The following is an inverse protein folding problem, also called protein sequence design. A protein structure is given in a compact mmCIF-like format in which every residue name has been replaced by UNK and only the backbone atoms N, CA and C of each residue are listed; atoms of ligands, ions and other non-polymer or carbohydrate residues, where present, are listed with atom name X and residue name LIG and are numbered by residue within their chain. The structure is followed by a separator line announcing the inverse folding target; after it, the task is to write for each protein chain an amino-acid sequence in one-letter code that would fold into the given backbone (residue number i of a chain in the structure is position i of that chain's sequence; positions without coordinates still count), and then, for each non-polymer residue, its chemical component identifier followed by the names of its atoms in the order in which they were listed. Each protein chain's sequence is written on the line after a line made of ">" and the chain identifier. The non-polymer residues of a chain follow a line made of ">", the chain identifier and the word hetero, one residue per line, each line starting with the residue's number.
data_IF_393496001160
#
_entry.id   IF_393496001160
#
_cell.length_a   1.000
_cell.length_b   1.000
_cell.length_c   1.000
_cell.angle_alpha   90.00
_cell.angle_beta   90.00
_cell.angle_gamma   90.00
#
_symmetry.space_group_name_H-M   'P 1'
#
loop_
_entity.id
_entity.type
_entity.pdbx_description
1 polymer ?
#
# COMPACT_ATOMS: atom_id res chain seq x y z
N UNK A 1 11.51 -2.27 -17.90
CA UNK A 1 9.91 -2.97 -17.92
C UNK A 1 9.54 -2.12 -18.97
N UNK A 2 8.60 -2.79 -19.78
CA UNK A 2 8.11 -1.86 -20.86
C UNK A 2 6.80 -1.54 -20.36
N UNK A 3 5.86 -0.55 -21.55
CA UNK A 3 4.72 0.28 -20.69
C UNK A 3 3.96 0.07 -22.08
N UNK A 4 2.58 0.83 -22.02
CA UNK A 4 1.45 0.30 -22.74
C UNK A 4 1.78 1.11 -23.76
N UNK A 5 2.41 2.16 -23.81
CA UNK A 5 2.85 3.10 -25.24
C UNK A 5 3.84 2.44 -26.06
N UNK A 6 4.21 1.66 -25.56
CA UNK A 6 5.47 0.30 -26.54
C UNK A 6 5.00 -0.74 -27.09
N UNK A 7 3.56 -0.87 -27.24
CA UNK A 7 2.68 -1.89 -27.46
C UNK A 7 1.77 -1.35 -28.76
N UNK A 8 1.19 -2.18 -29.93
CA UNK A 8 0.10 -2.16 -30.63
C UNK A 8 -0.91 -2.96 -29.89
N UNK A 9 -2.47 -2.26 -29.78
CA UNK A 9 -3.39 -3.53 -28.96
C UNK A 9 -4.50 -3.20 -29.83
N UNK A 10 -4.38 -2.83 -30.87
CA UNK A 10 -5.68 -3.01 -32.08
C UNK A 10 -6.40 -4.27 -32.25
N UNK A 11 -7.52 -4.47 -31.72
CA UNK A 11 -7.73 -6.16 -31.90
C UNK A 11 -7.51 -6.92 -30.95
N UNK A 12 -6.68 -6.57 -30.51
CA UNK A 12 -5.82 -7.81 -29.26
C UNK A 12 -6.49 -8.15 -28.50
N UNK A 13 -6.65 -9.42 -28.01
CA UNK A 13 -7.25 -9.73 -26.79
C UNK A 13 -5.73 -9.64 -25.73
N UNK A 14 -6.71 -8.51 -24.55
CA UNK A 14 -5.97 -8.44 -23.13
C UNK A 14 -6.06 -8.89 -22.25
N UNK A 15 -5.40 -9.89 -21.24
CA UNK A 15 -5.36 -10.14 -19.88
C UNK A 15 -4.80 -9.31 -19.27
N UNK A 16 -5.74 -8.26 -18.50
CA UNK A 16 -5.46 -7.26 -17.38
C UNK A 16 -5.63 -7.66 -16.05
N UNK A 17 -4.49 -7.58 -15.49
CA UNK A 17 -4.12 -8.05 -13.44
C UNK A 17 -4.22 -6.54 -13.30
N UNK A 18 -5.77 -6.81 -12.52
CA UNK A 18 -6.05 -5.22 -11.73
C UNK A 18 -6.04 -5.46 -10.02
N UNK A 19 -5.51 -4.77 -9.74
CA UNK A 19 -5.51 -4.63 -7.82
C UNK A 19 -7.17 -4.00 -7.64
N UNK A 20 -8.43 -4.93 -7.41
CA UNK A 20 -9.68 -4.30 -7.35
C UNK A 20 -10.20 -4.83 -5.77
N UNK A 21 -8.97 -4.78 -4.69
CA UNK A 21 -9.33 -5.14 -3.48
C UNK A 21 -9.96 -3.88 -2.58
N UNK A 22 -11.78 -3.62 -2.90
CA UNK A 22 -12.01 -2.72 -2.15
C UNK A 22 -12.39 -3.27 -0.99
N UNK A 23 -12.94 -2.00 0.22
CA UNK A 23 -13.64 -2.39 1.40
C UNK A 23 -15.00 -2.85 0.81
N UNK A 24 -15.17 -3.71 1.47
CA UNK A 24 -17.22 -3.80 1.47
C UNK A 24 -17.87 -3.58 2.69
N UNK A 25 -18.98 -3.27 2.42
CA UNK A 25 -19.88 -3.23 3.73
C UNK A 25 -21.33 -4.16 3.06
N UNK A 26 -21.15 -5.76 2.90
CA UNK A 26 -22.20 -6.23 2.79
C UNK A 26 -21.44 -6.32 0.80
N UNK A 27 -22.64 -6.08 0.00
CA UNK A 27 -22.15 -5.31 -1.16
C UNK A 27 -22.32 -3.67 -1.36
N UNK A 28 -22.08 -2.84 -0.67
CA UNK A 28 -21.74 -1.76 -0.92
C UNK A 28 -20.40 -1.86 -0.90
N UNK A 29 -19.65 -1.07 -2.07
CA UNK A 29 -18.49 -0.91 -2.16
C UNK A 29 -18.05 1.03 -1.10
N UNK A 30 -17.44 0.68 -0.14
CA UNK A 30 -17.07 1.89 0.90
C UNK A 30 -16.30 3.20 0.84
N UNK A 31 -15.49 2.56 -0.21
CA UNK A 31 -14.20 2.85 -0.87
C UNK A 31 -13.64 2.42 -2.36
N UNK A 32 -13.95 3.07 -3.58
CA UNK A 32 -13.95 2.97 -4.88
C UNK A 32 -12.50 3.18 -5.19
N UNK A 33 -11.30 3.92 -4.60
CA UNK A 33 -10.15 4.62 -5.10
C UNK A 33 -9.73 3.65 -5.86
N UNK A 34 -9.22 2.53 -5.77
CA UNK A 34 -8.44 0.97 -6.43
C UNK A 34 -9.12 1.11 -7.53
N UNK A 35 -10.35 1.01 -7.87
CA UNK A 35 -11.03 1.05 -9.31
C UNK A 35 -10.58 2.52 -9.82
N UNK A 36 -10.98 3.13 -9.40
CA UNK A 36 -10.51 4.71 -9.99
C UNK A 36 -9.40 4.54 -10.25
N UNK A 37 -8.24 3.84 -9.26
CA UNK A 37 -6.97 4.02 -9.57
C UNK A 37 -6.47 3.30 -11.53
N UNK A 38 -7.26 1.79 -11.97
CA UNK A 38 -7.28 0.77 -12.73
C UNK A 38 -7.67 1.82 -14.18
N UNK A 39 -9.03 3.01 -14.16
CA UNK A 39 -9.67 3.39 -15.06
C UNK A 39 -8.30 3.97 -15.94
N UNK A 40 -7.20 4.53 -16.01
CA UNK A 40 -6.26 5.09 -16.96
C UNK A 40 -6.14 3.87 -17.65
N UNK A 41 -5.71 2.47 -17.24
CA UNK A 41 -5.15 1.88 -18.00
C UNK A 41 -6.06 1.00 -19.14
N UNK A 42 -7.66 0.74 -18.04
CA UNK A 42 -8.76 0.08 -19.14
C UNK A 42 -8.87 1.25 -20.27
N UNK A 43 -9.03 2.39 -19.86
CA UNK A 43 -9.50 3.48 -20.54
C UNK A 43 -8.72 3.81 -22.31
N UNK A 44 -7.60 3.59 -22.17
CA UNK A 44 -5.85 3.14 -22.34
C UNK A 44 -6.62 2.22 -23.99
N UNK A 45 -6.41 0.90 -23.24
CA UNK A 45 -6.82 -0.29 -23.75
C UNK A 45 -7.56 -0.09 -24.42
N UNK A 46 -9.00 0.39 -24.35
CA UNK A 46 -10.87 0.29 -24.79
C UNK A 46 -10.28 1.56 -25.95
N UNK A 47 -9.28 2.52 -25.92
CA UNK A 47 -9.56 3.51 -26.91
C UNK A 47 -8.64 3.11 -28.39
N UNK A 48 -7.66 1.83 -27.78
CA UNK A 48 -6.38 1.20 -28.69
C UNK A 48 -7.51 0.37 -29.36
N UNK A 49 -8.54 -0.14 -29.25
CA UNK A 49 -9.43 -1.17 -29.56
C UNK A 49 -8.99 -2.52 -29.18
N UNK A 50 -8.59 -2.73 -27.86
CA UNK A 50 -8.67 -4.10 -27.25
C UNK A 50 -9.61 -4.78 -27.05
N UNK A 51 -9.87 -5.42 -26.53
CA UNK A 51 -10.82 -6.43 -26.12
C UNK A 51 -9.95 -7.03 -24.18
N UNK A 52 -10.46 -7.16 -23.60
CA UNK A 52 -10.03 -6.77 -22.11
C UNK A 52 -10.53 -7.86 -21.27
N UNK A 53 -9.81 -9.26 -20.79
CA UNK A 53 -10.09 -9.97 -19.69
C UNK A 53 -9.72 -9.26 -18.43
N UNK A 54 -10.17 -8.84 -17.44
CA UNK A 54 -10.22 -8.70 -16.29
C UNK A 54 -9.65 -9.50 -15.04
N UNK A 55 -8.73 -9.95 -14.31
CA UNK A 55 -8.61 -10.43 -13.23
C UNK A 55 -8.21 -9.80 -12.29
N UNK A 56 -8.74 -9.87 -11.39
CA UNK A 56 -8.49 -9.53 -9.73
C UNK A 56 -9.20 -10.17 -8.49
N UNK A 57 -8.59 -9.90 -7.50
CA UNK A 57 -8.88 -10.40 -6.43
C UNK A 57 -9.74 -9.54 -5.35
N UNK A 58 -10.33 -10.45 -4.77
CA UNK A 58 -11.04 -9.64 -3.37
C UNK A 58 -10.65 -10.41 -2.29
N UNK A 59 -10.52 -9.72 -0.72
CA UNK A 59 -9.88 -10.67 0.06
C UNK A 59 -9.05 -11.79 0.60
N UNK A 60 -9.41 -12.45 1.73
CA UNK A 60 -8.83 -13.60 1.38
C UNK A 60 -10.07 -15.07 1.37
N UNK A 61 -10.26 -15.46 0.80
CA UNK A 61 -11.25 -16.46 1.00
C UNK A 61 -10.36 -17.83 1.25
N UNK A 62 -11.07 -18.78 1.46
CA UNK A 62 -10.11 -20.01 2.27
C UNK A 62 -10.43 -21.15 1.82
N UNK A 63 -12.06 -21.30 1.19
CA UNK A 63 -12.56 -22.36 0.43
C UNK A 63 -13.18 -21.70 -1.16
N UNK A 64 -13.34 -22.45 -2.35
CA UNK A 64 -13.59 -21.56 -3.25
C UNK A 64 -14.40 -20.31 -3.31
N UNK A 65 -15.75 -20.43 -4.00
CA UNK A 65 -16.75 -19.17 -3.57
C UNK A 65 -16.99 -19.04 -2.49
N UNK A 66 -16.91 -17.59 -2.37
CA UNK A 66 -18.11 -17.22 -0.98
C UNK A 66 -18.36 -15.65 -1.61
N UNK A 67 -19.72 -15.61 -1.13
CA UNK A 67 -20.48 -14.46 -1.76
C UNK A 67 -19.74 -12.72 -0.98
N UNK A 68 -19.59 -12.83 0.11
CA UNK A 68 -19.10 -12.00 0.39
C UNK A 68 -17.52 -11.32 -0.38
N UNK A 69 -16.79 -12.21 -1.08
CA UNK A 69 -15.34 -11.61 -1.75
C UNK A 69 -16.11 -12.25 -3.36
N UNK A 70 -17.13 -11.92 -3.39
CA UNK A 70 -17.81 -12.01 -4.86
C UNK A 70 -17.40 -10.22 -5.65
N UNK A 71 -16.64 -10.56 -7.19
CA UNK A 71 -16.24 -9.50 -7.84
C UNK A 71 -17.58 -8.52 -8.05
N UNK A 72 -18.85 -9.40 -7.91
CA UNK A 72 -20.17 -8.44 -8.74
C UNK A 72 -20.24 -6.99 -8.78
N UNK A 73 -19.96 -7.02 -7.16
CA UNK A 73 -19.96 -5.14 -6.77
C UNK A 73 -19.10 -4.81 -7.19
N UNK A 74 -18.09 -5.05 -7.83
CA UNK A 74 -16.80 -4.00 -7.97
C UNK A 74 -17.25 -4.33 -10.01
N UNK A 75 -17.74 -4.96 -10.61
CA UNK A 75 -17.96 -5.16 -11.81
C UNK A 75 -19.14 -4.18 -12.17
N UNK A 76 -20.07 -3.86 -11.46
CA UNK A 76 -21.14 -3.19 -11.62
C UNK A 76 -20.91 -1.89 -11.20
N UNK A 77 -19.82 -1.84 -10.43
CA UNK A 77 -18.99 -0.18 -10.22
C UNK A 77 -18.09 0.00 -11.25
N UNK A 78 -17.59 -0.83 -11.54
CA UNK A 78 -16.67 -0.68 -12.91
C UNK A 78 -17.40 -0.67 -14.29
N UNK A 79 -18.58 -0.92 -15.04
CA UNK A 79 -19.44 -1.03 -15.97
C UNK A 79 -20.14 0.23 -15.33
N UNK A 80 -20.48 0.75 -14.87
CA UNK A 80 -21.07 2.79 -14.89
C UNK A 80 -19.61 3.78 -14.75
N UNK A 81 -18.72 3.45 -14.01
CA UNK A 81 -17.67 4.13 -14.39
C UNK A 81 -17.01 4.63 -15.94
N UNK A 82 -17.19 3.01 -16.71
CA UNK A 82 -16.92 2.77 -17.99
C UNK A 82 -17.92 3.40 -19.28
N UNK A 83 -19.25 3.39 -18.53
CA UNK A 83 -20.64 3.30 -19.30
C UNK A 83 -20.84 2.65 -20.64
N UNK A 84 -20.41 1.42 -20.10
CA UNK A 84 -20.55 0.17 -20.57
C UNK A 84 -20.43 -1.29 -20.11
N UNK A 85 -20.74 -1.89 -20.46
CA UNK A 85 -21.48 -3.17 -20.01
C UNK A 85 -19.81 -4.19 -19.32
N UNK A 86 -19.60 -4.53 -18.65
CA UNK A 86 -18.76 -5.78 -17.58
C UNK A 86 -19.49 -6.68 -17.38
N UNK A 87 -19.00 -7.98 -17.97
CA UNK A 87 -19.32 -8.91 -17.83
C UNK A 87 -18.57 -9.82 -16.98
N UNK A 88 -19.23 -10.46 -15.68
CA UNK A 88 -18.35 -10.84 -15.14
C UNK A 88 -18.83 -12.77 -15.38
N UNK A 89 -17.69 -13.24 -15.23
CA UNK A 89 -17.70 -14.93 -15.45
C UNK A 89 -17.13 -15.44 -14.44
N UNK A 90 -18.17 -16.58 -14.01
CA UNK A 90 -17.77 -17.20 -12.77
C UNK A 90 -16.69 -17.94 -13.03
N UNK A 91 -16.88 -19.20 -14.04
CA UNK A 91 -15.69 -19.68 -14.28
C UNK A 91 -14.66 -19.68 -15.38
N UNK A 92 -14.02 -20.20 -15.59
CA UNK A 92 -12.87 -20.23 -16.79
C UNK A 92 -13.89 -20.56 -18.08
N UNK A 93 -14.34 -21.42 -18.10
CA UNK A 93 -15.31 -21.41 -19.56
C UNK A 93 -16.25 -20.60 -19.67
N UNK A 94 -16.80 -19.76 -19.11
CA UNK A 94 -17.47 -18.57 -19.01
C UNK A 94 -17.09 -17.61 -19.80
N UNK A 95 -15.68 -17.41 -19.80
CA UNK A 95 -14.80 -16.54 -20.33
C UNK A 95 -14.89 -16.84 -22.40
N UNK A 96 -15.19 -15.93 -22.94
CA UNK A 96 -15.32 -15.93 -24.03
C UNK A 96 -13.86 -15.49 -24.90
N UNK A 97 -13.63 -17.09 -25.45
CA UNK A 97 -11.83 -16.84 -25.86
C UNK A 97 -11.87 -15.52 -27.26
N UNK A 98 -10.63 -15.40 -27.70
CA UNK A 98 -9.99 -14.48 -28.54
C UNK A 98 -10.70 -14.06 -29.82
N UNK A 99 -11.93 -15.15 -30.38
CA UNK A 99 -12.31 -14.52 -31.67
C UNK A 99 -14.11 -14.02 -31.66
N UNK A 100 -14.82 -14.13 -30.64
CA UNK A 100 -16.54 -13.88 -30.96
C UNK A 100 -17.12 -13.12 -29.98
N UNK A 101 -16.43 -12.34 -29.05
CA UNK A 101 -17.16 -11.74 -27.98
C UNK A 101 -17.40 -10.50 -28.18
N UNK A 102 -18.85 -9.83 -28.36
CA UNK A 102 -19.47 -8.85 -28.27
C UNK A 102 -19.15 -8.19 -27.25
N UNK A 103 -19.04 -8.83 -26.07
CA UNK A 103 -17.90 -8.06 -24.92
C UNK A 103 -16.91 -7.50 -24.76
N UNK A 104 -16.84 -6.20 -24.78
CA UNK A 104 -15.35 -5.24 -24.78
C UNK A 104 -14.41 -5.60 -23.46
N UNK A 105 -15.56 -5.70 -22.39
CA UNK A 105 -15.11 -6.05 -20.91
C UNK A 105 -15.57 -7.36 -20.30
N UNK A 106 -14.57 -7.90 -20.30
CA UNK A 106 -15.05 -8.95 -19.21
C UNK A 106 -14.06 -9.20 -18.42
N UNK A 107 -14.66 -9.28 -16.87
CA UNK A 107 -14.21 -10.56 -15.26
C UNK A 107 -14.20 -11.57 -15.14
N UNK A 108 -13.00 -11.91 -15.20
CA UNK A 108 -13.12 -13.41 -13.91
C UNK A 108 -13.52 -13.05 -12.98
N UNK A 109 -14.38 -14.13 -11.90
CA UNK A 109 -14.96 -14.07 -10.64
C UNK A 109 -13.32 -13.77 -9.80
N UNK A 110 -13.21 -13.40 -8.63
CA UNK A 110 -12.19 -13.51 -7.83
C UNK A 110 -11.32 -15.11 -7.98
N UNK A 111 -10.43 -14.48 -8.36
CA UNK A 111 -9.08 -15.32 -8.96
C UNK A 111 -9.29 -16.15 -7.78
N UNK A 112 -8.85 -15.27 -6.72
CA UNK A 112 -8.70 -16.25 -5.50
C UNK A 112 -9.24 -17.79 -4.85
N UNK A 113 -10.83 -17.46 -5.64
CA UNK A 113 -11.65 -18.66 -5.83
C UNK A 113 -10.88 -19.77 -6.86
N UNK A 114 -10.09 -19.91 -6.98
CA UNK A 114 -9.53 -20.96 -7.94
C UNK A 114 -7.88 -21.11 -7.13
N UNK A 115 -8.01 -22.62 -5.74
CA UNK A 115 -6.85 -22.68 -5.35
C UNK A 115 -5.96 -22.70 -6.07
N UNK A 116 -5.47 -22.59 -7.25
CA UNK A 116 -4.47 -22.95 -8.05
C UNK A 116 -3.43 -21.15 -7.99
N UNK A 117 -4.17 -20.56 -7.94
CA UNK A 117 -3.28 -19.06 -7.85
C UNK A 117 -2.84 -18.70 -6.88
N UNK A 118 -3.04 -19.42 -5.73
CA UNK A 118 -2.09 -19.04 -4.60
C UNK A 118 -1.25 -20.06 -3.76
N UNK A 119 -1.51 -21.31 -4.73
CA UNK A 119 -0.85 -22.81 -4.44
C UNK A 119 0.62 -22.87 -4.10
N UNK A 120 1.37 -23.27 -3.45
CA UNK A 120 3.24 -23.13 -3.00
C UNK A 120 3.01 -23.92 -3.88
N UNK A 121 2.61 -24.93 -4.69
CA UNK A 121 3.40 -25.68 -5.52
C UNK A 121 3.61 -24.89 -6.96
N UNK A 122 4.27 -24.74 -7.60
CA UNK A 122 5.21 -24.00 -8.78
C UNK A 122 4.20 -24.51 -10.01
N UNK A 123 4.19 -25.68 -10.12
CA UNK A 123 3.68 -26.63 -10.97
C UNK A 123 1.99 -26.28 -11.41
N UNK A 124 1.35 -26.11 -10.39
CA UNK A 124 0.10 -25.82 -10.13
C UNK A 124 -0.03 -24.60 -10.40
N UNK A 125 0.79 -23.67 -10.24
CA UNK A 125 0.49 -22.07 -10.28
C UNK A 125 0.54 -21.67 -11.91
N UNK A 126 1.69 -22.73 -12.21
CA UNK A 126 2.02 -22.59 -14.37
C UNK A 126 0.44 -23.18 -14.65
N UNK A 127 0.38 -24.62 -14.27
CA UNK A 127 -0.68 -24.99 -15.36
C UNK A 127 -1.96 -24.03 -14.91
N UNK A 128 -2.23 -23.70 -14.23
CA UNK A 128 -3.22 -22.76 -14.04
C UNK A 128 -2.94 -21.24 -14.50
N UNK A 129 -1.98 -20.85 -15.22
CA UNK A 129 -1.27 -19.68 -15.70
C UNK A 129 -1.67 -20.29 -17.58
N UNK A 130 -1.33 -21.34 -17.42
CA UNK A 130 -1.09 -21.95 -18.73
C UNK A 130 -3.08 -21.65 -19.22
N UNK A 131 -3.76 -22.17 -18.32
CA UNK A 131 -5.56 -21.78 -18.74
C UNK A 131 -5.80 -20.44 -18.73
N UNK A 132 -5.15 -19.57 -18.09
CA UNK A 132 -5.64 -18.07 -18.12
C UNK A 132 -4.91 -17.75 -19.82
N UNK A 133 -3.97 -18.00 -19.91
CA UNK A 133 -3.25 -17.39 -20.83
C UNK A 133 -4.14 -18.03 -22.35
N UNK A 134 -4.81 -18.62 -22.54
CA UNK A 134 -5.77 -19.39 -23.52
C UNK A 134 -7.00 -17.74 -23.87
N UNK A 135 -6.90 -16.92 -22.82
CA UNK A 135 -8.04 -15.82 -22.67
C UNK A 135 -7.41 -14.34 -23.69
N UNK A 136 -5.47 -14.41 -23.86
CA UNK A 136 -5.45 -13.13 -23.93
C UNK A 136 -4.29 -13.81 -25.08
N UNK A 137 -3.83 -12.59 -25.97
CA UNK A 137 -2.64 -12.50 -26.81
C UNK A 137 -1.55 -11.64 -25.94
N UNK A 138 -1.82 -10.43 -24.99
CA UNK A 138 -0.70 -9.59 -24.31
C UNK A 138 -1.22 -9.90 -22.73
N UNK A 139 -0.07 -10.04 -21.80
CA UNK A 139 -0.79 -9.58 -20.18
C UNK A 139 -0.34 -8.26 -20.07
N UNK A 140 -1.37 -7.70 -19.09
CA UNK A 140 -0.99 -6.33 -18.68
C UNK A 140 -0.81 -6.55 -17.60
N UNK A 141 0.24 -5.96 -16.59
CA UNK A 141 0.22 -6.27 -15.20
C UNK A 141 0.21 -4.34 -14.64
N UNK A 142 -1.26 -4.18 -14.03
CA UNK A 142 -2.16 -3.36 -13.48
C UNK A 142 -2.08 -2.78 -11.93
N UNK A 143 -1.95 -4.49 -11.03
CA UNK A 143 -2.24 -4.39 -9.99
C UNK A 143 -0.99 -4.47 -9.00
N UNK A 144 -0.22 -3.16 -8.36
CA UNK A 144 0.80 -3.06 -7.29
C UNK A 144 0.56 -3.48 -6.58
N UNK A 145 -0.53 -4.06 -5.76
CA UNK A 145 -0.67 -4.23 -4.37
C UNK A 145 -0.33 -6.08 -4.08
N UNK A 146 -0.35 -6.30 -5.41
CA UNK A 146 0.37 -7.90 -5.89
C UNK A 146 1.55 -8.33 -5.67
N UNK A 147 2.31 -7.35 -6.28
CA UNK A 147 3.27 -7.76 -6.99
C UNK A 147 4.31 -8.45 -6.05
N UNK A 148 4.28 -8.05 -5.04
CA UNK A 148 4.95 -8.68 -3.87
C UNK A 148 4.87 -10.44 -3.65
N UNK A 149 3.74 -10.95 -4.38
CA UNK A 149 3.42 -12.37 -4.47
C UNK A 149 3.68 -13.17 -5.84
N UNK A 150 3.86 -14.49 -5.02
CA UNK A 150 3.92 -15.56 -6.06
C UNK A 150 3.01 -16.13 -6.58
N UNK A 151 2.13 -15.37 -7.31
CA UNK A 151 0.54 -16.12 -7.44
C UNK A 151 0.91 -15.75 -8.90
N UNK A 152 -0.28 -17.43 -9.59
CA UNK A 152 -0.26 -17.87 -10.93
C UNK A 152 -0.56 -16.94 -12.22
N UNK A 153 -1.42 -15.54 -11.53
CA UNK A 153 -1.69 -14.22 -12.52
C UNK A 153 -1.14 -13.44 -12.47
N UNK A 154 0.32 -13.28 -11.19
CA UNK A 154 0.77 -12.29 -11.08
C UNK A 154 2.68 -12.71 -11.65
N UNK A 155 3.04 -13.82 -11.72
CA UNK A 155 4.08 -14.12 -11.83
C UNK A 155 4.19 -14.81 -13.30
N UNK A 156 3.34 -16.01 -12.99
CA UNK A 156 3.91 -17.32 -13.96
C UNK A 156 3.23 -16.72 -15.26
N UNK A 157 1.46 -16.06 -15.20
CA UNK A 157 0.85 -15.71 -16.18
C UNK A 157 2.05 -14.83 -17.20
N UNK A 158 2.50 -13.31 -16.59
CA UNK A 158 3.16 -12.46 -17.50
C UNK A 158 4.86 -13.16 -17.95
N UNK A 159 4.85 -14.31 -17.62
CA UNK A 159 5.90 -15.14 -17.97
C UNK A 159 5.82 -15.93 -19.49
N UNK A 160 4.51 -16.49 -19.76
CA UNK A 160 4.16 -16.59 -20.61
C UNK A 160 3.66 -16.19 -21.78
N UNK A 161 3.38 -15.02 -21.67
CA UNK A 161 2.21 -13.92 -22.76
C UNK A 161 3.68 -12.62 -23.10
N UNK A 162 3.53 -12.30 -24.59
CA UNK A 162 3.82 -10.59 -24.14
C UNK A 162 3.74 -9.73 -23.27
N UNK A 163 4.21 -9.05 -22.58
CA UNK A 163 3.63 -8.26 -21.19
C UNK A 163 4.31 -6.92 -21.09
N UNK A 164 3.68 -5.90 -20.18
CA UNK A 164 3.56 -4.85 -20.16
C UNK A 164 3.31 -4.21 -18.90
N UNK A 165 3.96 -3.50 -18.42
CA UNK A 165 2.86 -2.57 -17.42
C UNK A 165 2.19 -1.74 -17.84
N UNK A 166 0.89 -2.17 -16.91
CA UNK A 166 0.09 -0.53 -16.92
C UNK A 166 0.04 0.75 -16.13
N UNK A 167 -0.50 1.64 -16.12
CA UNK A 167 -0.15 2.95 -15.78
C UNK A 167 -0.06 3.25 -14.35
N UNK A 168 -0.83 2.09 -13.87
CA UNK A 168 -1.20 2.08 -12.25
C UNK A 168 0.43 1.67 -11.91
N UNK A 169 1.14 0.70 -12.83
CA UNK A 169 2.04 -0.27 -12.26
C UNK A 169 3.63 0.66 -12.31
N UNK A 170 3.15 1.28 -13.15
CA UNK A 170 4.53 2.48 -13.79
C UNK A 170 4.70 3.63 -13.08
N UNK A 171 3.19 4.46 -12.51
CA UNK A 171 3.16 5.51 -11.81
C UNK A 171 3.84 5.05 -10.39
N UNK A 172 3.53 4.15 -9.58
CA UNK A 172 4.05 3.54 -8.80
C UNK A 172 5.75 2.68 -8.76
N UNK A 173 5.98 2.28 -9.63
CA UNK A 173 7.58 2.03 -9.81
C UNK A 173 8.28 3.49 -9.55
N UNK A 174 7.61 4.33 -10.69
CA UNK A 174 8.45 5.35 -10.69
C UNK A 174 8.68 6.28 -9.23
N UNK A 175 7.50 6.30 -8.90
CA UNK A 175 7.62 7.16 -7.40
C UNK A 175 8.29 6.52 -6.30
N UNK A 176 8.17 5.25 -5.78
CA UNK A 176 9.26 4.09 -5.70
C UNK A 176 11.29 4.26 -5.88
N UNK A 177 11.15 4.40 -7.48
CA UNK A 177 12.70 4.57 -7.64
C UNK A 177 12.82 6.27 -7.23
N UNK A 178 12.13 7.35 -7.34
CA UNK A 178 12.18 8.68 -6.93
C UNK A 178 12.67 8.87 -5.46
N UNK A 179 12.02 7.83 -4.66
CA UNK A 179 12.46 7.67 -2.99
C UNK A 179 13.86 6.84 -2.70
N UNK A 180 14.02 5.64 -3.88
CA UNK A 180 15.41 4.87 -3.03
C UNK A 180 16.44 5.25 -4.26
N UNK A 181 16.34 5.82 -5.56
CA UNK A 181 17.64 5.74 -5.88
C UNK A 181 18.60 7.10 -5.98
N UNK A 182 17.70 8.07 -6.50
CA UNK A 182 18.27 9.58 -6.43
C UNK A 182 17.29 10.59 -5.72
N UNK A 183 16.27 10.55 -4.41
CA UNK A 183 15.38 11.59 -3.65
C UNK A 183 15.91 12.80 -3.98
N UNK A 184 15.39 14.10 -4.17
CA UNK A 184 16.08 14.94 -3.62
C UNK A 184 15.63 15.84 -2.30
N UNK A 185 16.81 15.91 -1.98
CA UNK A 185 17.19 16.30 -0.18
C UNK A 185 16.92 18.05 0.09
N UNK A 186 16.77 18.18 1.45
CA UNK A 186 16.54 17.28 2.28
C UNK A 186 15.55 15.78 2.48
N UNK A 187 16.03 15.01 2.51
CA UNK A 187 14.78 13.92 2.42
C UNK A 187 14.26 13.23 3.88
N UNK A 188 12.78 13.09 4.17
CA UNK A 188 12.46 12.55 5.15
C UNK A 188 12.10 11.36 5.34
N UNK A 189 11.81 11.09 6.40
CA UNK A 189 11.17 9.54 6.26
C UNK A 189 10.03 9.52 7.29
N UNK A 190 8.86 9.46 7.46
CA UNK A 190 7.85 9.38 8.86
C UNK A 190 7.24 8.19 8.80
N UNK A 191 7.54 7.20 9.80
CA UNK A 191 7.21 5.97 10.11
C UNK A 191 6.29 6.04 11.51
N UNK A 192 4.95 5.23 11.07
CA UNK A 192 4.03 5.52 12.56
C UNK A 192 3.39 3.99 12.42
N UNK A 193 2.42 3.42 13.21
CA UNK A 193 1.57 2.08 13.00
C UNK A 193 1.87 1.26 14.18
N UNK A 194 1.43 0.33 14.84
CA UNK A 194 1.38 -0.27 15.50
C UNK A 194 2.24 -1.07 16.38
N UNK A 195 3.53 -2.12 15.41
CA UNK A 195 3.96 -2.43 15.64
C UNK A 195 5.35 -2.34 14.46
N UNK A 196 6.81 -2.48 15.62
CA UNK A 196 8.31 -2.27 14.63
C UNK A 196 8.52 -3.26 14.15
N UNK A 197 8.29 -4.39 14.03
CA UNK A 197 8.44 -6.08 13.22
C UNK A 197 7.51 -5.48 12.24
N UNK A 198 6.74 -5.04 11.66
CA UNK A 198 6.26 -4.74 10.52
C UNK A 198 6.89 -3.30 9.49
N UNK A 199 7.54 -3.11 10.01
CA UNK A 199 8.44 -1.87 9.21
C UNK A 199 10.14 -1.92 9.64
N UNK A 200 10.71 -2.68 10.60
CA UNK A 200 11.83 -2.46 10.85
C UNK A 200 12.79 -3.22 9.42
N UNK A 201 12.66 -3.19 8.45
CA UNK A 201 13.44 -4.26 7.47
C UNK A 201 13.36 -2.71 6.44
N UNK A 202 12.36 -1.45 6.35
CA UNK A 202 12.30 -0.06 5.77
C UNK A 202 13.00 0.53 6.20
N UNK A 203 13.03 0.12 7.99
CA UNK A 203 13.68 1.25 8.42
C UNK A 203 15.09 1.74 8.07
N UNK A 204 15.57 0.32 8.60
CA UNK A 204 16.96 -0.66 7.87
C UNK A 204 17.66 0.06 6.64
N UNK A 205 16.94 -0.08 5.40
CA UNK A 205 17.07 0.28 4.36
C UNK A 205 16.97 1.56 3.88
N UNK A 206 16.28 2.20 4.87
CA UNK A 206 15.97 4.17 4.19
C UNK A 206 16.97 4.54 4.95
N UNK A 207 17.41 4.08 6.63
CA UNK A 207 18.35 5.24 6.83
C UNK A 207 19.60 4.98 6.72
N UNK A 208 20.05 4.58 5.57
CA UNK A 208 21.61 4.61 4.56
C UNK A 208 21.20 5.79 3.71
N UNK A 209 19.74 6.59 3.48
CA UNK A 209 19.51 7.01 2.28
C UNK A 209 18.85 8.37 2.54
N UNK A 210 18.34 8.90 4.32
CA UNK A 210 17.77 9.81 4.68
C UNK A 210 18.60 10.90 5.67
N UNK A 211 18.12 11.85 5.48
CA UNK A 211 18.54 13.03 6.16
C UNK A 211 17.75 12.73 8.21
N UNK A 212 16.42 12.88 7.30
CA UNK A 212 15.44 12.65 8.94
C UNK A 212 14.44 11.50 8.63
N UNK A 213 14.47 10.51 9.90
CA UNK A 213 13.63 9.78 10.03
C UNK A 213 12.73 10.26 11.50
N UNK A 214 11.75 10.07 11.48
CA UNK A 214 10.63 10.40 12.13
C UNK A 214 9.67 9.09 12.30
N UNK A 215 9.89 8.55 13.92
CA UNK A 215 9.42 7.64 14.56
C UNK A 215 8.02 7.85 15.27
N UNK A 216 7.22 7.29 14.65
CA UNK A 216 5.53 7.48 15.51
C UNK A 216 4.57 6.32 15.81
N UNK A 217 3.20 6.24 16.23
CA UNK A 217 2.95 5.33 16.71
C UNK A 217 3.00 4.39 17.84
N UNK A 218 2.34 2.98 17.78
CA UNK A 218 2.58 2.28 18.86
C UNK A 218 4.17 2.19 18.91
N UNK A 219 4.58 1.80 17.69
CA UNK A 219 5.99 1.31 16.98
C UNK A 219 7.08 2.23 17.78
N UNK A 220 6.98 3.06 18.37
CA UNK A 220 7.80 4.36 19.59
C UNK A 220 7.86 3.66 20.07
N UNK A 221 7.11 3.13 21.08
CA UNK A 221 7.59 2.75 22.32
C UNK A 221 8.25 1.52 22.25
N UNK A 222 8.51 0.49 21.27
CA UNK A 222 9.94 0.35 21.51
C UNK A 222 11.22 0.76 21.11
N UNK A 223 11.26 1.99 20.95
CA UNK A 223 12.80 2.73 20.97
C UNK A 223 12.18 3.37 21.89
N UNK A 224 11.63 3.29 22.66
CA UNK A 224 11.79 4.30 24.04
C UNK A 224 12.00 3.42 24.65
N UNK A 225 11.74 2.26 24.91
CA UNK A 225 12.14 1.40 26.18
C UNK A 225 13.96 0.52 25.47
N UNK A 226 13.78 0.95 24.33
CA UNK A 226 15.66 0.70 23.63
C UNK A 226 16.76 1.87 24.77
N UNK A 227 15.73 2.81 24.83
CA UNK A 227 16.41 3.91 25.36
C UNK A 227 16.65 3.77 26.79
N UNK A 228 15.78 2.54 27.37
CA UNK A 228 15.79 2.76 28.47
C UNK A 228 14.22 3.55 29.85
N UNK A 229 13.58 3.83 28.88
CA UNK A 229 12.35 4.32 29.59
C UNK A 229 11.59 3.18 29.90
N UNK A 230 10.72 3.41 30.97
CA UNK A 230 9.48 2.88 31.00
C UNK A 230 8.29 3.35 30.42
N UNK A 231 7.69 2.25 30.13
CA UNK A 231 6.65 2.79 29.05
C UNK A 231 5.30 2.45 29.08
N UNK A 232 5.01 1.67 30.90
CA UNK A 232 3.31 1.32 30.98
C UNK A 232 3.45 0.14 30.25
N UNK A 233 1.89 0.11 30.37
CA UNK A 233 1.28 -0.66 29.37
C UNK A 233 1.32 -0.05 27.96
N UNK A 234 1.79 0.11 27.03
CA UNK A 234 2.44 0.37 25.88
C UNK A 234 2.69 -0.72 24.92
N UNK A 235 2.46 -0.58 23.69
CA UNK A 235 2.77 -1.76 23.19
C UNK A 235 4.38 -1.33 23.07
N UNK A 236 5.23 -3.41 23.08
CA UNK A 236 6.67 -2.96 23.09
C UNK A 236 7.14 -4.34 21.95
N UNK A 237 7.23 -4.96 20.55
CA UNK A 237 8.39 -5.28 20.51
C UNK A 237 9.32 -6.13 21.10
N UNK A 238 9.40 -6.81 22.85
CA UNK A 238 10.62 -6.76 22.99
C UNK A 238 11.96 -7.59 22.80
N UNK A 239 11.54 -8.64 21.40
CA UNK A 239 12.35 -9.51 20.70
C UNK A 239 13.51 -8.51 20.10
N UNK A 240 13.04 -7.04 19.59
CA UNK A 240 13.70 -6.31 18.93
C UNK A 240 14.10 -5.26 19.56
N UNK A 241 14.18 -5.19 20.47
CA UNK A 241 14.93 -3.87 21.35
C UNK A 241 16.45 -3.95 21.13
N UNK A 242 17.15 -4.94 21.00
CA UNK A 242 18.58 -4.64 20.30
C UNK A 242 18.66 -4.39 19.06
N UNK A 243 17.82 -4.68 18.00
CA UNK A 243 17.57 -4.40 16.88
C UNK A 243 17.59 -3.00 16.96
N UNK A 244 16.55 -2.01 17.57
CA UNK A 244 16.66 -0.89 17.75
C UNK A 244 17.36 -0.05 18.22
N UNK A 245 18.29 -0.75 19.03
CA UNK A 245 19.53 -0.28 19.53
C UNK A 245 20.64 -0.13 18.44
N UNK A 246 20.17 -0.99 18.09
CA UNK A 246 21.35 -1.05 16.50
C UNK A 246 20.53 0.25 15.83
N UNK A 247 19.67 0.05 15.25
CA UNK A 247 19.00 1.91 14.49
C UNK A 247 19.48 2.36 15.33
N UNK A 248 19.19 2.83 16.18
CA UNK A 248 19.61 4.73 16.90
C UNK A 248 21.35 4.88 16.80
N UNK A 249 21.40 3.49 17.04
CA UNK A 249 23.57 3.78 16.88
C UNK A 249 23.47 3.99 15.45
N UNK A 250 23.12 3.45 14.31
CA UNK A 250 23.05 3.68 13.09
C UNK A 250 23.04 5.12 12.64
N UNK A 251 21.97 5.63 13.21
CA UNK A 251 21.56 6.91 12.98
C UNK A 251 22.42 7.61 13.00
N UNK A 252 22.83 7.69 14.31
CA UNK A 252 24.42 8.50 14.81
C UNK A 252 25.23 8.40 13.84
N UNK A 253 25.90 7.63 13.65
CA UNK A 253 26.77 7.00 12.79
C UNK A 253 26.86 7.81 11.36
N UNK A 254 25.32 7.66 10.84
CA UNK A 254 25.44 8.12 9.93
C UNK A 254 24.49 9.62 9.55
N UNK A 255 24.85 10.95 11.11
CA UNK A 255 24.41 11.80 11.29
C UNK A 255 22.86 12.03 10.52
N UNK A 256 21.92 10.82 10.96
CA UNK A 256 20.66 11.03 10.71
C UNK A 256 20.04 11.90 11.76
N UNK A 257 18.87 12.60 10.82
CA UNK A 257 18.09 13.32 12.32
C UNK A 257 17.21 12.31 12.54
N UNK A 258 17.33 11.38 14.01
CA UNK A 258 16.10 10.77 14.43
C UNK A 258 14.99 11.26 15.23
N UNK A 259 13.86 11.62 14.62
CA UNK A 259 12.61 12.13 15.54
C UNK A 259 12.45 11.11 16.49
N UNK A 260 12.33 10.92 17.93
CA UNK A 260 11.59 10.49 18.22
C UNK A 260 10.68 11.41 19.67
N UNK A 261 9.48 11.09 20.11
CA UNK A 261 8.81 11.77 20.81
C UNK A 261 9.63 12.20 21.88
N UNK A 262 9.40 13.50 22.38
CA UNK A 262 9.89 13.83 24.07
C UNK A 262 8.35 13.75 24.87
N UNK A 263 6.85 13.78 24.46
CA UNK A 263 5.98 13.64 24.93
C UNK A 263 5.04 12.63 24.29
N UNK A 264 4.50 12.39 24.99
CA UNK A 264 3.13 11.43 24.65
C UNK A 264 1.63 11.59 25.10
N UNK A 265 0.82 11.16 24.56
CA UNK A 265 -1.11 11.06 24.81
C UNK A 265 -1.31 9.73 25.23
N UNK A 266 -1.16 9.83 26.63
CA UNK A 266 -1.65 8.37 27.37
C UNK A 266 -2.93 7.97 27.85
N UNK A 267 -3.48 6.83 27.89
CA UNK A 267 -4.79 6.44 28.39
C UNK A 267 -4.53 5.49 29.03
N UNK A 268 -5.42 5.10 30.61
CA UNK A 268 -5.65 3.53 30.74
C UNK A 268 -6.76 2.41 30.31
N UNK A 269 -6.82 2.94 29.42
CA UNK A 269 -7.18 2.11 28.39
C UNK A 269 -7.24 2.38 27.26
N UNK A 270 -7.54 1.07 26.09
CA UNK A 270 -7.88 1.57 24.45
C UNK A 270 -8.83 1.46 24.35
N UNK A 271 -9.43 2.75 24.66
CA UNK A 271 -11.40 3.20 24.18
C UNK A 271 -11.41 4.84 23.85
N UNK A 272 -12.21 4.99 22.99
CA UNK A 272 -12.60 6.62 22.18
C UNK A 272 -12.97 7.28 23.42
N UNK A 273 -13.60 6.65 24.45
CA UNK A 273 -13.69 7.56 25.61
C UNK A 273 -13.09 7.88 26.73
N UNK A 274 -11.75 7.13 26.58
CA UNK A 274 -10.88 6.78 27.41
C UNK A 274 -9.93 8.30 27.87
N UNK A 275 -9.62 8.63 29.19
CA UNK A 275 -9.30 9.94 29.21
C UNK A 275 -7.86 10.10 29.10
N UNK A 276 -7.51 11.00 28.26
CA UNK A 276 -6.41 11.58 27.44
C UNK A 276 -5.58 12.47 28.02
N UNK A 277 -4.52 12.16 28.79
CA UNK A 277 -3.35 12.55 29.64
C UNK A 277 -1.92 12.88 28.70
N UNK A 278 -1.36 14.47 28.45
CA UNK A 278 0.30 14.96 27.81
C UNK A 278 1.49 14.18 29.16
N UNK A 279 2.10 13.00 28.62
CA UNK A 279 2.93 13.22 29.79
C UNK A 279 4.24 13.07 28.74
N UNK A 280 5.56 13.64 29.90
CA UNK A 280 6.72 12.95 29.20
C UNK A 280 6.71 11.86 28.85
N UNK A 281 7.62 11.25 28.27
CA UNK A 281 8.54 9.89 27.82
C UNK A 281 9.09 9.73 28.92
N UNK A 282 9.64 10.27 30.07
CA UNK A 282 10.11 9.94 30.96
C UNK A 282 9.79 9.51 32.58
N UNK A 283 8.22 9.77 32.42
CA UNK A 283 6.84 9.90 33.25
C UNK A 283 5.80 8.94 33.08
N UNK A 284 6.19 8.30 31.87
CA UNK A 284 5.04 7.22 31.44
C UNK A 284 4.39 6.56 32.78
N UNK A 285 3.14 7.19 33.22
CA UNK A 285 2.29 6.05 34.35
C UNK A 285 2.52 4.19 33.97
N UNK A 286 2.66 3.95 35.15
CA UNK A 286 2.94 2.18 34.74
C UNK A 286 1.59 1.45 34.64
N UNK A 287 0.44 2.56 34.65
CA UNK A 287 -0.94 1.53 34.71
C UNK A 287 -1.51 2.34 33.30
N UNK A 288 -0.62 3.12 32.17
CA UNK A 288 -1.41 3.92 31.37
C UNK A 288 -0.75 3.25 30.28
N UNK A 289 -1.52 3.42 28.77
CA UNK A 289 -0.19 2.75 27.61
C UNK A 289 -0.45 4.26 26.78
N UNK A 290 0.66 4.56 25.91
CA UNK A 290 0.56 5.52 24.63
C UNK A 290 -0.08 5.02 23.23
N UNK A 291 -0.83 6.18 23.40
CA UNK A 291 -1.83 6.28 22.02
C UNK A 291 -1.65 7.17 21.47
N UNK A 292 -0.82 8.35 21.56
CA UNK A 292 -0.56 8.88 20.23
C UNK A 292 0.43 10.06 20.79
N UNK A 293 1.58 10.54 19.72
CA UNK A 293 2.92 11.27 19.95
C UNK A 293 2.19 12.73 20.84
N UNK A 294 2.62 13.27 21.75
CA UNK A 294 2.38 14.55 22.70
C UNK A 294 2.73 15.77 21.69
N UNK A 295 1.66 16.54 22.02
CA UNK A 295 2.02 18.05 21.40
C UNK A 295 3.20 18.83 20.87
N UNK A 296 4.27 18.58 22.02
CA UNK A 296 5.53 19.39 21.74
C UNK A 296 6.34 18.47 20.73
N UNK A 297 5.92 17.14 20.83
CA UNK A 297 6.47 16.18 19.69
C UNK A 297 5.96 16.08 18.26
N UNK A 298 4.87 16.40 18.12
CA UNK A 298 3.83 16.80 17.30
C UNK A 298 4.54 18.51 16.34
N UNK A 299 4.78 19.04 16.95
CA UNK A 299 5.77 20.64 16.48
C UNK A 299 6.77 20.43 15.96
N UNK A 300 7.72 19.36 16.76
CA UNK A 300 9.09 19.09 16.56
C UNK A 300 8.59 18.15 15.01
N UNK A 301 8.49 17.66 14.79
CA UNK A 301 8.08 16.50 13.88
C UNK A 301 7.22 17.52 12.44
N UNK A 302 6.70 18.17 12.75
CA UNK A 302 6.40 19.31 11.75
C UNK A 302 7.24 20.03 11.29
N UNK A 303 7.71 21.11 12.19
CA UNK A 303 9.09 22.10 12.31
C UNK A 303 10.08 21.32 11.25
N UNK A 304 10.28 19.81 11.10
CA UNK A 304 11.64 19.08 10.94
C UNK A 304 11.19 18.76 9.34
N UNK A 305 9.88 18.71 9.25
CA UNK A 305 9.31 17.98 7.76
C UNK A 305 9.45 19.09 6.55
N UNK A 306 9.24 20.59 7.49
CA UNK A 306 8.78 21.65 6.35
C UNK A 306 9.86 22.55 5.08
N UNK A 307 11.16 21.92 5.57
CA UNK A 307 12.50 21.86 4.72
C UNK A 307 12.37 20.65 4.30
N UNK A 308 11.58 19.95 4.05
CA UNK A 308 12.01 18.42 3.06
C UNK A 308 11.87 18.60 1.47
N UNK A 309 12.77 18.26 0.50
CA UNK A 309 12.92 17.97 -0.60
C UNK A 309 11.54 17.02 -1.34
N UNK A 310 11.93 16.18 -0.59
CA UNK A 310 11.15 14.77 -0.57
C UNK A 310 10.58 14.54 0.70
N UNK A 311 9.31 13.98 1.18
CA UNK A 311 8.82 12.85 1.79
C UNK A 311 8.54 11.37 1.82
N UNK A 312 8.54 10.63 2.28
CA UNK A 312 7.96 9.55 2.57
C UNK A 312 7.05 9.14 4.07
N UNK A 313 6.03 9.08 3.74
CA UNK A 313 4.83 9.00 5.10
C UNK A 313 4.04 7.71 4.73
N UNK A 314 4.41 6.85 6.11
CA UNK A 314 3.47 5.34 5.90
C UNK A 314 3.72 5.25 7.32
N UNK A 315 2.03 5.39 7.66
CA UNK A 315 1.36 4.98 9.55
C UNK A 315 1.20 5.92 9.83
N UNK A 316 -0.17 6.29 10.97
CA UNK A 316 -0.37 6.90 11.35
C UNK A 316 0.29 7.30 13.20
N UNK A 317 0.45 8.27 13.52
CA UNK A 317 1.58 9.04 14.44
C UNK A 317 0.64 8.46 15.81
N UNK A 318 -0.72 7.88 16.03
CA UNK A 318 -1.58 7.30 17.00
C UNK A 318 -2.69 7.00 15.97
N UNK A 319 -3.98 6.80 17.73
CA UNK A 319 -5.19 6.20 17.06
C UNK A 319 -5.47 7.19 16.41
N UNK A 320 -5.92 7.26 14.95
CA UNK A 320 -6.21 8.72 14.65
C UNK A 320 -8.25 9.09 14.37
N UNK A 321 -8.00 7.16 14.74
CA UNK A 321 -9.89 6.78 14.69
C UNK A 321 -10.47 7.42 16.26
N UNK A 322 -9.49 7.76 16.94
CA UNK A 322 -9.90 8.33 18.25
C UNK A 322 -9.97 9.96 18.62
N UNK A 323 -10.71 10.86 18.35
CA UNK A 323 -10.49 12.28 18.23
C UNK A 323 -9.65 12.57 19.30
N UNK A 324 -9.55 12.14 20.42
CA UNK A 324 -8.65 12.47 21.45
C UNK A 324 -6.78 12.05 21.00
N UNK A 325 -6.99 11.16 20.32
CA UNK A 325 -5.76 10.30 20.15
C UNK A 325 -5.09 10.32 18.17
N UNK A 326 -5.62 11.46 18.00
CA UNK A 326 -5.50 11.61 16.59
C UNK A 326 -4.73 13.08 16.17
N UNK A 327 -4.40 13.83 17.09
CA UNK A 327 -3.64 15.02 17.13
C UNK A 327 -2.33 14.77 16.35
N UNK A 328 -1.10 14.09 16.54
CA UNK A 328 -0.05 13.24 15.98
C UNK A 328 -0.23 13.62 14.71
N UNK A 329 -1.79 12.45 14.19
CA UNK A 329 -1.12 12.21 12.80
C UNK A 329 -1.92 13.34 11.88
N UNK A 330 -2.50 14.22 12.58
CA UNK A 330 -3.23 15.36 12.37
C UNK A 330 -1.75 16.41 11.61
N UNK A 331 -1.24 16.69 12.73
CA UNK A 331 -0.13 17.73 12.88
C UNK A 331 1.28 17.57 11.57
N UNK A 332 1.10 15.85 11.35
CA UNK A 332 2.02 15.50 10.15
C UNK A 332 1.30 15.59 8.92
N UNK A 333 0.09 15.32 8.69
CA UNK A 333 -0.46 15.15 7.37
C UNK A 333 -0.66 17.09 7.21
N UNK A 334 -1.12 18.05 7.95
CA UNK A 334 -1.06 19.88 7.44
C UNK A 334 0.49 19.99 7.26
N UNK A 335 1.46 19.25 8.05
CA UNK A 335 2.53 19.81 7.85
C UNK A 335 3.48 19.47 6.50
N UNK A 336 2.42 17.97 6.01
CA UNK A 336 3.00 17.51 4.62
C UNK A 336 2.05 18.36 3.35
N UNK A 337 0.94 18.37 4.12
CA UNK A 337 0.14 19.40 2.91
C UNK A 337 0.38 20.91 2.23
N UNK A 338 1.50 21.28 3.05
CA UNK A 338 2.23 22.58 3.34
C UNK A 338 3.23 22.45 2.68
N UNK A 339 3.97 21.67 2.50
CA UNK A 339 5.56 21.39 1.74
C UNK A 339 5.31 21.33 0.35
N UNK A 340 6.51 22.36 -0.04
CA UNK A 340 6.90 22.07 -1.72
C UNK A 340 7.74 21.38 -2.45
N UNK A 341 7.82 20.71 -1.58
CA UNK A 341 9.05 19.11 -2.10
C UNK A 341 7.90 18.13 -2.18
N UNK A 342 8.17 17.02 -3.03
CA UNK A 342 7.90 15.79 -3.07
C UNK A 342 7.40 14.67 -2.41
N UNK A 343 6.18 15.18 -1.73
CA UNK A 343 5.30 14.20 -0.56
C UNK A 343 4.68 13.05 -0.81
N UNK A 344 5.05 11.59 -0.12
CA UNK A 344 4.33 10.27 -0.86
C UNK A 344 4.27 9.76 0.24
N UNK A 345 2.56 9.58 0.35
CA UNK A 345 1.95 8.97 1.51
C UNK A 345 1.63 7.72 1.07
N UNK A 346 1.94 6.47 1.66
CA UNK A 346 2.07 5.06 1.56
C UNK A 346 1.45 4.69 3.30
N UNK A 347 0.85 3.27 2.18
CA UNK A 347 -0.63 2.63 3.09
C UNK A 347 -1.75 2.93 3.00
N UNK A 348 -2.58 2.35 3.23
CA UNK A 348 -4.57 2.33 3.63
C UNK A 348 -4.49 3.71 5.01
N UNK A 349 -3.91 2.99 5.96
CA UNK A 349 -4.52 3.68 7.55
C UNK A 349 -3.61 5.03 7.17
N UNK A 350 -3.04 5.63 6.38
CA UNK A 350 -2.44 6.45 6.00
C UNK A 350 -3.80 7.68 5.13
N UNK A 351 -3.60 6.61 4.20
CA UNK A 351 -4.66 7.02 3.14
C UNK A 351 -5.84 8.02 4.10
N UNK A 352 -6.28 6.57 4.85
CA UNK A 352 -7.82 6.72 4.99
C UNK A 352 -7.62 8.13 6.31
N UNK A 353 -6.55 7.93 7.30
CA UNK A 353 -6.41 9.26 8.36
C UNK A 353 -6.41 10.76 7.43
N UNK A 354 -5.64 10.98 6.01
CA UNK A 354 -5.64 12.23 5.45
C UNK A 354 -7.11 12.56 5.04
N UNK A 355 -8.17 11.26 4.70
CA UNK A 355 -9.76 11.60 4.35
C UNK A 355 -10.56 11.97 5.20
N UNK A 356 -9.88 11.23 6.82
CA UNK A 356 -11.03 11.06 7.76
C UNK A 356 -10.69 12.50 8.21
N UNK A 357 -9.39 13.05 8.22
CA UNK A 357 -9.49 14.19 9.06
C UNK A 357 -9.23 15.71 7.89
N UNK A 358 -10.34 15.29 6.69
CA UNK A 358 -10.87 16.28 5.46
C UNK A 358 -9.77 16.80 4.68
N UNK A 359 -8.54 16.03 4.49
CA UNK A 359 -7.52 16.46 3.71
C UNK A 359 -7.30 16.33 1.92
N UNK A 360 -7.39 16.58 1.29
CA UNK A 360 -7.64 16.29 -0.12
C UNK A 360 -6.67 15.72 -0.77
N UNK A 361 -6.64 14.11 -1.33
CA UNK A 361 -5.39 13.85 -1.77
C UNK A 361 -4.54 14.39 -2.63
N UNK A 362 -5.41 15.45 -3.63
CA UNK A 362 -4.38 16.39 -4.25
C UNK A 362 -3.72 17.61 -3.54
N UNK A 363 -3.64 17.69 -2.28
CA UNK A 363 -2.21 18.26 -1.12
C UNK A 363 -1.37 17.55 -0.94
N UNK A 364 -1.17 16.22 -1.27
CA UNK A 364 -0.31 15.40 -1.45
C UNK A 364 0.76 15.22 -2.46
N UNK A 365 1.40 15.17 -2.84
CA UNK A 365 2.28 14.64 -4.35
C UNK A 365 1.82 13.55 -4.81
N UNK A 366 1.73 12.09 -4.28
CA UNK A 366 1.73 10.91 -4.63
C UNK A 366 0.71 10.23 -3.18
N UNK A 367 -0.16 9.70 -3.44
CA UNK A 367 -0.59 8.82 -2.38
C UNK A 367 -0.66 6.98 -2.68
N UNK A 368 0.24 6.67 -2.21
CA UNK A 368 0.60 5.03 -2.87
C UNK A 368 -0.70 3.90 -2.58
N UNK A 369 -0.97 3.15 -3.32
CA UNK A 369 -2.42 2.43 -3.22
C UNK A 369 -1.38 0.55 -3.02
N UNK A 370 -0.19 0.67 -3.11
CA UNK A 370 0.42 -0.51 -3.01
C UNK A 370 0.77 -0.98 -2.03
N UNK A 371 0.64 -0.71 -0.81
CA UNK A 371 0.44 -1.12 0.62
C UNK A 371 1.68 -2.25 0.74
N UNK A 372 1.58 -3.13 1.23
CA UNK A 372 2.82 -3.59 1.74
C UNK A 372 3.22 -4.12 0.54
N UNK A 373 3.49 -3.94 -0.90
CA UNK A 373 4.22 -4.23 -2.25
C UNK A 373 5.16 -3.25 -2.05
N UNK A 374 4.79 -1.91 -1.79
CA UNK A 374 5.47 -0.46 -1.38
C UNK A 374 6.61 -0.65 -0.17
N UNK A 375 6.23 -1.32 0.64
CA UNK A 375 6.86 -1.47 1.68
C UNK A 375 7.82 -2.63 1.69
N UNK A 376 7.96 -3.67 0.54
CA UNK A 376 8.91 -4.79 0.30
C UNK A 376 9.93 -4.05 -0.40
N UNK A 377 9.24 -3.24 -1.42
CA UNK A 377 10.29 -2.92 -2.18
C UNK A 377 11.24 -1.79 -1.90
N UNK A 378 10.40 -0.81 -0.83
CA UNK A 378 11.47 0.28 0.05
C UNK A 378 12.53 -0.42 1.19
N UNK A 379 12.00 -1.92 1.59
CA UNK A 379 13.23 -2.45 2.21
C UNK A 379 14.26 -3.14 1.24
N UNK A 380 14.16 -3.18 0.05
CA UNK A 380 15.07 -3.76 -1.20
C UNK A 380 14.71 -4.81 -1.48
N UNK A 381 13.75 -5.28 -1.34
CA UNK A 381 13.38 -6.60 -1.70
C UNK A 381 13.01 -7.13 -3.42
N UNK A 382 13.32 -7.83 -4.11
CA UNK A 382 12.89 -7.72 -5.50
C UNK A 382 11.38 -8.43 -5.29
N UNK A 383 10.71 -7.63 -6.29
CA UNK A 383 9.45 -8.17 -6.49
C UNK A 383 8.72 -9.16 -7.52
N UNK A 384 8.47 -9.87 -6.70
CA UNK A 384 7.84 -11.09 -8.00
C UNK A 384 7.82 -10.80 -9.07
N UNK A 385 5.98 -10.34 -8.99
CA UNK A 385 5.61 -9.53 -10.13
C UNK A 385 6.41 -8.42 -11.25
N UNK A 386 7.29 -7.56 -10.40
CA UNK A 386 7.65 -6.62 -11.56
C UNK A 386 8.96 -7.24 -12.32
N UNK A 387 9.34 -8.47 -11.46
CA UNK A 387 10.50 -9.61 -12.28
C UNK A 387 9.67 -9.76 -13.54
N UNK A 388 8.78 -10.35 -13.24
CA UNK A 388 8.06 -11.02 -14.11
C UNK A 388 7.28 -10.06 -15.66
N UNK A 389 7.76 -9.06 -14.80
CA UNK A 389 7.17 -8.18 -16.39
C UNK A 389 8.26 -7.41 -16.95
N UNK A 390 9.46 -7.60 -16.30
CA UNK A 390 10.90 -7.70 -17.27
C UNK A 390 11.51 -8.46 -17.61
N UNK A 391 10.87 -10.01 -17.80
CA UNK A 391 11.72 -10.96 -18.45
C UNK A 391 10.89 -11.28 -20.26
#
# INVERSE_FOLDING_TARGET
>A
MRTLDDVDFSGKSVILRCDLNVPLDGNLITDDGRIKASLPTIKHLLDAGARITILAHLGRPKNGFQNSFSLAPVASRLSALLDLPVVLAKELSDLSGNSNSANKVQMLENIRFFPQETSKDEDERLDFAKDLAKFGDIYVGDGFGAVHRKHASVYELPRLLPNVAGRLISAEVEVLKKLTENPARPYAVVLGGAKVSDKIGVIANLIEKVDVLAIGGGMVFTFISALGHEIGKSMVDVELIENVKGLIKRAEELNVKLLLPTDVVVAPTFSKEAPATVVSINNIPANQMGLDIGPDSAKAYALALQGCETVFWNGPMGVFEFPAFANGTRAVAQALSEISGFCVVGGGDSAAAIRTMGFDDEQFGYISTGGGASLEYLEGKLLPGLIALES
#
